data_IF_951155777194
#
_entry.id   IF_951155777194
#
_cell.length_a   1.000
_cell.length_b   1.000
_cell.length_c   1.000
_cell.angle_alpha   90.00
_cell.angle_beta   90.00
_cell.angle_gamma   90.00
#
_symmetry.space_group_name_H-M   'P 1'
#
loop_
_entity.id
_entity.type
_entity.pdbx_description
1 polymer ?
#
# COMPACT_ATOMS: atom_id res chain seq x y z
N UNK A 1 44.09 -1.69 19.74
CA UNK A 1 43.48 -0.14 18.93
C UNK A 1 43.26 -1.34 17.53
N UNK A 2 41.75 -1.62 17.48
CA UNK A 2 41.29 -2.37 16.60
C UNK A 2 40.61 -1.09 15.88
N UNK A 3 40.99 -1.30 14.91
CA UNK A 3 40.38 -0.23 13.39
C UNK A 3 38.86 -1.15 13.10
N UNK A 4 37.82 -0.40 13.67
CA UNK A 4 36.40 -0.13 13.20
C UNK A 4 36.26 0.17 11.75
N UNK A 5 36.12 -0.95 10.96
CA UNK A 5 36.27 -0.90 9.56
C UNK A 5 34.82 -0.92 9.21
N UNK A 6 34.16 0.30 9.26
CA UNK A 6 33.11 1.08 9.06
C UNK A 6 32.58 0.07 7.68
N UNK A 7 32.04 -0.52 7.15
CA UNK A 7 31.46 -0.81 5.55
C UNK A 7 30.97 0.34 5.57
N UNK A 8 32.18 0.96 4.48
CA UNK A 8 32.29 2.57 3.92
C UNK A 8 31.07 2.09 3.12
N UNK A 9 29.94 2.44 3.22
CA UNK A 9 28.53 2.86 2.27
C UNK A 9 29.13 3.66 1.29
N UNK A 10 29.81 3.44 -0.14
CA UNK A 10 30.17 4.27 -1.07
C UNK A 10 28.78 5.60 -1.53
N UNK A 11 29.04 6.43 -1.12
CA UNK A 11 28.06 7.23 -1.33
C UNK A 11 28.06 7.73 -3.02
N UNK A 12 29.16 7.30 -3.62
CA UNK A 12 29.25 7.29 -5.05
C UNK A 12 28.05 6.30 -5.57
N UNK A 13 28.00 5.19 -5.29
CA UNK A 13 27.35 4.11 -5.33
C UNK A 13 25.77 4.47 -5.10
N UNK A 14 25.57 4.61 -3.89
CA UNK A 14 24.33 5.23 -3.48
C UNK A 14 23.63 6.43 -4.28
N UNK A 15 24.32 6.99 -4.57
CA UNK A 15 23.98 8.33 -5.21
C UNK A 15 23.56 7.57 -6.52
N UNK A 16 24.42 7.17 -7.22
CA UNK A 16 24.32 6.48 -8.41
C UNK A 16 23.06 5.54 -8.64
N UNK A 17 22.56 4.86 -7.41
CA UNK A 17 21.35 3.69 -7.50
C UNK A 17 20.21 4.76 -7.67
N UNK A 18 20.27 5.99 -6.40
CA UNK A 18 19.15 6.62 -6.17
C UNK A 18 18.73 7.19 -7.51
N UNK A 19 19.56 8.15 -8.48
CA UNK A 19 19.54 8.52 -9.49
C UNK A 19 19.13 7.52 -10.57
N UNK A 20 19.30 6.29 -10.85
CA UNK A 20 18.80 5.31 -11.47
C UNK A 20 17.30 5.19 -11.10
N UNK A 21 16.99 4.77 -10.07
CA UNK A 21 15.80 4.58 -9.40
C UNK A 21 15.00 5.94 -9.65
N UNK A 22 15.19 6.58 -9.11
CA UNK A 22 14.82 8.14 -9.87
C UNK A 22 14.21 8.39 -11.50
N UNK A 23 14.93 7.73 -12.55
CA UNK A 23 14.84 7.90 -13.85
C UNK A 23 13.79 6.95 -14.06
N UNK A 24 14.03 5.96 -13.41
CA UNK A 24 12.70 4.58 -13.53
C UNK A 24 11.56 4.62 -13.47
N UNK A 25 11.77 4.77 -12.06
CA UNK A 25 9.98 5.68 -11.51
C UNK A 25 9.24 6.71 -11.93
N UNK A 26 10.49 7.71 -12.86
CA UNK A 26 9.77 8.76 -13.68
C UNK A 26 9.48 8.14 -14.53
N UNK A 27 10.27 7.82 -15.86
CA UNK A 27 9.70 7.10 -16.83
C UNK A 27 8.41 5.87 -16.77
N UNK A 28 8.64 5.09 -15.82
CA UNK A 28 7.46 3.95 -15.26
C UNK A 28 6.36 4.87 -15.16
N UNK A 29 6.36 6.00 -14.46
CA UNK A 29 5.17 7.04 -13.91
C UNK A 29 4.54 7.90 -15.37
N UNK A 30 5.26 8.16 -16.04
CA UNK A 30 5.17 9.23 -17.13
C UNK A 30 4.83 8.12 -18.52
N UNK A 31 5.30 6.95 -18.72
CA UNK A 31 4.50 6.07 -20.01
C UNK A 31 3.21 5.53 -18.97
N UNK A 32 3.38 5.30 -17.81
CA UNK A 32 1.83 4.78 -17.00
C UNK A 32 0.98 5.84 -17.13
N UNK A 33 0.97 7.62 -16.98
CA UNK A 33 -0.09 8.18 -17.16
C UNK A 33 -0.59 8.34 -18.27
N UNK A 34 0.32 8.52 -19.45
CA UNK A 34 0.21 8.16 -21.07
C UNK A 34 -0.73 7.00 -21.06
N UNK A 35 -0.42 6.08 -21.04
CA UNK A 35 -1.45 4.73 -20.96
C UNK A 35 -2.69 5.14 -20.72
N UNK A 36 -2.63 5.56 -19.52
CA UNK A 36 -3.88 5.43 -18.81
C UNK A 36 -4.55 6.68 -19.64
N UNK A 37 -4.32 7.74 -19.42
CA UNK A 37 -5.07 8.49 -20.73
C UNK A 37 -5.71 8.52 -22.11
N UNK A 38 -4.33 7.61 -22.68
CA UNK A 38 -5.17 7.15 -23.52
C UNK A 38 -6.25 5.76 -23.46
N UNK A 39 -5.95 5.25 -22.76
CA UNK A 39 -7.00 3.51 -22.69
C UNK A 39 -8.57 4.34 -22.36
N UNK A 40 -8.28 5.55 -21.35
CA UNK A 40 -9.62 6.30 -20.29
C UNK A 40 -10.22 6.73 -21.81
N UNK A 41 -9.45 7.89 -22.45
CA UNK A 41 -10.11 8.70 -23.39
C UNK A 41 -10.78 7.74 -24.48
N UNK A 42 -10.21 6.86 -25.29
CA UNK A 42 -10.45 5.83 -26.16
C UNK A 42 -11.53 4.81 -25.45
N UNK A 43 -12.06 4.35 -24.20
CA UNK A 43 -13.20 3.97 -23.24
C UNK A 43 -14.29 4.71 -23.75
N UNK A 44 -13.99 6.24 -23.18
CA UNK A 44 -15.13 6.94 -23.07
C UNK A 44 -15.93 6.90 -24.20
N UNK A 45 -14.63 7.71 -25.37
CA UNK A 45 -15.45 7.46 -26.82
C UNK A 45 -15.86 6.36 -27.34
N UNK A 46 -16.04 4.92 -27.07
CA UNK A 46 -16.45 3.84 -27.49
C UNK A 46 -17.92 3.60 -26.24
N UNK A 47 -17.78 3.75 -25.40
CA UNK A 47 -18.91 3.45 -24.25
C UNK A 47 -19.78 4.90 -24.79
N UNK A 48 -19.54 5.68 -25.24
CA UNK A 48 -20.64 7.11 -25.63
C UNK A 48 -21.37 6.43 -26.55
N UNK A 49 -20.46 6.34 -27.74
CA UNK A 49 -21.23 5.66 -29.31
C UNK A 49 -21.78 4.39 -28.69
N UNK A 50 -21.07 3.23 -28.06
CA UNK A 50 -22.29 2.53 -27.99
C UNK A 50 -23.24 2.10 -26.95
N UNK A 51 -23.56 2.86 -26.18
CA UNK A 51 -24.30 3.30 -24.98
C UNK A 51 -26.18 3.33 -25.59
N UNK A 52 -25.80 4.68 -27.06
CA UNK A 52 -27.30 4.80 -27.05
C UNK A 52 -27.95 5.62 -25.82
N UNK A 53 -28.90 6.63 -26.30
CA UNK A 53 -29.49 6.79 -25.03
C UNK A 53 -30.15 6.23 -24.60
N UNK A 54 -30.77 6.17 -23.17
CA UNK A 54 -31.62 5.90 -22.23
C UNK A 54 -32.44 6.81 -22.09
N UNK A 55 -33.68 6.18 -22.41
CA UNK A 55 -35.25 6.40 -22.67
C UNK A 55 -35.96 5.83 -21.12
N UNK A 56 -35.94 6.72 -19.98
CA UNK A 56 -37.12 6.19 -19.31
C UNK A 56 -37.88 6.98 -18.48
N UNK A 57 -39.07 6.62 -18.38
CA UNK A 57 -40.33 7.86 -18.16
C UNK A 57 -40.56 7.59 -15.86
N UNK A 58 -39.81 8.51 -15.01
CA UNK A 58 -40.15 8.85 -14.15
C UNK A 58 -40.88 9.64 -13.70
N UNK A 59 -41.79 9.40 -12.58
CA UNK A 59 -42.70 10.66 -11.76
C UNK A 59 -43.40 11.78 -13.29
N UNK A 60 -44.15 10.94 -14.15
CA UNK A 60 -44.42 11.68 -15.36
C UNK A 60 -42.87 12.83 -16.16
N UNK A 61 -42.29 12.43 -16.04
CA UNK A 61 -41.18 13.26 -16.49
C UNK A 61 -40.36 12.26 -17.29
N UNK A 62 -40.29 12.71 -18.68
CA UNK A 62 -39.10 11.60 -19.73
C UNK A 62 -37.89 12.51 -19.49
N UNK A 63 -37.15 11.46 -19.23
CA UNK A 63 -35.70 11.51 -18.94
C UNK A 63 -34.75 10.80 -20.20
N UNK A 64 -34.15 11.73 -21.01
CA UNK A 64 -33.01 11.26 -21.92
C UNK A 64 -31.67 11.25 -21.48
N UNK A 65 -30.53 10.43 -21.23
CA UNK A 65 -29.40 10.20 -20.75
C UNK A 65 -28.80 9.99 -22.13
N UNK A 66 -28.02 10.65 -22.73
CA UNK A 66 -27.37 10.08 -23.94
C UNK A 66 -25.76 9.43 -23.14
N UNK A 67 -25.12 8.52 -23.70
CA UNK A 67 -24.16 7.93 -23.37
C UNK A 67 -23.95 7.39 -22.05
N UNK A 68 -25.31 6.89 -21.74
CA UNK A 68 -25.50 6.38 -19.62
C UNK A 68 -24.54 5.37 -19.38
N UNK A 69 -23.78 4.36 -20.27
CA UNK A 69 -22.58 3.75 -19.72
C UNK A 69 -21.56 4.59 -19.52
N UNK A 70 -21.75 5.56 -20.11
CA UNK A 70 -20.09 6.34 -19.60
C UNK A 70 -20.34 6.77 -17.79
N UNK A 71 -21.87 7.59 -17.65
CA UNK A 71 -22.46 7.88 -16.19
C UNK A 71 -21.92 6.96 -15.11
N UNK A 72 -22.43 5.73 -15.83
CA UNK A 72 -22.56 4.79 -14.88
C UNK A 72 -21.14 3.57 -14.59
N UNK A 73 -20.36 3.71 -15.71
CA UNK A 73 -18.67 3.58 -15.62
C UNK A 73 -18.03 4.52 -14.63
N UNK A 74 -18.52 5.91 -14.67
CA UNK A 74 -17.79 6.93 -13.84
C UNK A 74 -18.01 6.66 -12.48
N UNK A 75 -19.80 6.81 -12.21
CA UNK A 75 -19.90 6.57 -10.41
C UNK A 75 -19.42 4.96 -9.93
N UNK A 76 -19.14 4.00 -10.75
CA UNK A 76 -18.52 2.61 -10.67
C UNK A 76 -17.28 2.86 -10.14
N UNK A 77 -16.26 4.10 -11.15
CA UNK A 77 -15.21 4.08 -10.63
C UNK A 77 -15.03 5.04 -9.10
N UNK A 78 -15.39 5.95 -8.96
CA UNK A 78 -15.46 6.68 -8.17
C UNK A 78 -15.89 5.98 -6.70
N UNK A 79 -17.02 5.11 -6.65
CA UNK A 79 -17.19 4.23 -5.53
C UNK A 79 -16.43 3.30 -5.09
N UNK A 80 -15.52 2.92 -6.59
CA UNK A 80 -14.20 1.75 -6.01
C UNK A 80 -13.20 2.25 -5.45
N UNK A 81 -12.74 3.58 -6.28
CA UNK A 81 -11.56 4.32 -5.37
C UNK A 81 -12.07 4.39 -3.91
N UNK A 82 -13.56 5.38 -3.40
CA UNK A 82 -13.57 5.57 -2.61
C UNK A 82 -13.58 4.50 -1.33
N UNK A 83 -14.29 3.23 -1.62
CA UNK A 83 -14.00 2.22 -0.57
C UNK A 83 -12.62 1.84 -0.45
N UNK A 84 -12.01 1.86 -1.34
CA UNK A 84 -10.74 1.29 -1.41
C UNK A 84 -9.11 2.02 -0.67
N UNK A 85 -9.68 3.83 -1.11
CA UNK A 85 -8.78 4.40 -0.46
C UNK A 85 -9.09 4.63 1.54
N UNK A 86 -10.53 4.30 1.41
CA UNK A 86 -10.97 4.21 3.11
C UNK A 86 -10.56 2.97 3.79
N UNK A 87 -10.32 1.91 3.19
CA UNK A 87 -9.82 0.63 3.72
C UNK A 87 -8.15 0.64 3.57
N UNK A 88 -7.42 1.35 2.56
CA UNK A 88 -6.18 1.22 2.63
C UNK A 88 -5.57 2.26 2.96
N UNK A 89 -6.04 3.30 3.81
CA UNK A 89 -5.98 4.50 4.88
C UNK A 89 -5.12 3.66 6.00
N UNK A 90 -5.86 2.87 6.23
CA UNK A 90 -5.16 2.59 7.46
C UNK A 90 -3.89 1.62 7.71
N UNK A 91 -4.17 0.70 6.33
CA UNK A 91 -2.88 -0.29 5.96
C UNK A 91 -1.21 0.71 5.67
N UNK A 92 -1.81 1.88 5.96
CA UNK A 92 -0.64 3.19 5.31
C UNK A 92 0.21 3.44 6.84
N UNK A 93 -0.75 3.58 8.13
CA UNK A 93 -0.98 3.59 9.42
C UNK A 93 0.32 2.24 10.16
N UNK A 94 -0.73 1.47 9.61
CA UNK A 94 -0.33 0.34 10.46
C UNK A 94 1.30 -0.48 9.68
N UNK A 95 1.45 -0.01 8.53
CA UNK A 95 3.27 -0.64 7.88
C UNK A 95 3.91 0.57 8.55
N UNK A 96 3.56 2.07 9.10
CA UNK A 96 4.36 2.61 9.50
C UNK A 96 4.82 2.03 10.92
N UNK A 97 3.70 1.64 11.60
CA UNK A 97 3.67 1.54 12.82
C UNK A 97 4.41 -0.06 13.11
N UNK A 98 4.51 -0.76 11.87
CA UNK A 98 5.27 -1.93 11.75
C UNK A 98 6.27 -1.84 11.88
N UNK A 99 7.48 -0.98 10.65
CA UNK A 99 8.09 -0.21 10.50
C UNK A 99 9.43 0.02 11.89
N UNK A 100 8.21 0.72 12.72
CA UNK A 100 8.72 1.50 14.29
C UNK A 100 9.14 0.41 14.98
N UNK A 101 8.23 -0.80 15.16
CA UNK A 101 8.28 -1.57 16.07
C UNK A 101 9.65 -2.64 15.74
N UNK A 102 9.52 -3.03 14.22
CA UNK A 102 10.95 -3.53 13.82
C UNK A 102 12.18 -3.10 13.83
N UNK A 103 12.14 -1.69 13.93
CA UNK A 103 13.47 -0.86 14.64
C UNK A 103 13.43 -1.33 15.83
N UNK A 104 12.44 -1.11 16.63
CA UNK A 104 12.87 -1.13 18.29
C UNK A 104 13.47 -2.04 18.62
N UNK A 105 12.68 -3.87 17.92
CA UNK A 105 13.22 -4.69 18.44
C UNK A 105 14.64 -4.63 17.75
N UNK A 106 15.10 -4.39 16.89
CA UNK A 106 16.13 -4.80 16.05
C UNK A 106 17.42 -3.80 16.75
N UNK A 107 16.98 -2.57 17.14
CA UNK A 107 17.51 -2.05 17.89
C UNK A 107 18.12 -2.53 19.61
N UNK A 108 16.80 -3.48 20.21
CA UNK A 108 17.15 -3.71 21.55
C UNK A 108 17.65 -4.86 21.46
N UNK A 109 18.21 -5.85 20.28
CA UNK A 109 19.17 -7.24 19.88
C UNK A 109 20.39 -6.60 19.75
N UNK A 110 20.45 -5.62 19.52
CA UNK A 110 21.87 -5.18 19.05
C UNK A 110 22.21 -4.34 20.28
N UNK A 111 21.71 -3.83 20.96
CA UNK A 111 22.01 -3.41 22.78
C UNK A 111 22.09 -4.57 23.57
N UNK A 112 21.08 -5.92 23.48
CA UNK A 112 21.77 -6.80 24.61
C UNK A 112 22.99 -7.33 23.94
N UNK A 113 23.20 -7.57 22.77
CA UNK A 113 24.55 -8.21 21.57
C UNK A 113 25.76 -7.20 22.69
N UNK A 114 25.65 -6.05 22.69
CA UNK A 114 26.71 -5.02 23.63
C UNK A 114 26.76 -5.25 24.36
N UNK A 115 25.92 -5.21 25.35
CA UNK A 115 25.79 -5.66 26.99
C UNK A 115 26.21 -7.10 27.25
N UNK A 116 26.32 -8.20 26.69
CA UNK A 116 25.84 -9.32 27.11
C UNK A 116 26.72 -9.85 27.96
N UNK A 117 28.05 -9.47 27.89
CA UNK A 117 28.77 -9.98 29.39
C UNK A 117 28.46 -9.34 30.34
N UNK A 118 27.48 -8.57 30.20
CA UNK A 118 27.35 -7.43 31.78
C UNK A 118 25.65 -8.23 32.12
N UNK A 119 24.68 -8.70 30.94
CA UNK A 119 23.75 -9.54 31.52
C UNK A 119 23.76 -10.54 32.12
N UNK A 120 25.06 -11.24 31.62
CA UNK A 120 25.46 -12.61 31.72
C UNK A 120 26.02 -12.66 33.41
N UNK A 121 26.52 -11.44 33.53
CA UNK A 121 27.21 -11.38 35.03
C UNK A 121 26.39 -11.04 36.04
N UNK A 122 24.95 -10.17 35.63
CA UNK A 122 24.53 -10.06 36.99
C UNK A 122 22.97 -11.14 36.56
N UNK A 123 22.98 -12.28 35.86
CA UNK A 123 22.05 -13.25 35.62
C UNK A 123 20.89 -12.56 34.78
N UNK A 124 20.85 -11.44 34.67
CA UNK A 124 19.50 -11.06 33.95
C UNK A 124 19.07 -11.53 32.79
N UNK A 125 19.56 -12.47 31.83
CA UNK A 125 18.55 -13.24 31.06
C UNK A 125 17.19 -13.24 30.72
N UNK A 126 16.74 -13.21 31.72
CA UNK A 126 15.48 -13.77 32.03
C UNK A 126 14.48 -11.99 31.96
N UNK A 127 15.10 -11.11 32.53
CA UNK A 127 15.07 -9.85 32.68
C UNK A 127 14.65 -9.50 31.05
N UNK A 128 16.17 -9.45 30.41
CA UNK A 128 15.85 -8.94 28.89
C UNK A 128 15.07 -9.99 28.16
N UNK A 129 14.84 -11.24 28.01
CA UNK A 129 14.06 -11.97 28.08
C UNK A 129 12.81 -11.57 27.65
N UNK A 130 12.20 -11.11 29.28
CA UNK A 130 10.71 -10.43 28.85
C UNK A 130 10.96 -9.76 28.17
N UNK A 131 11.64 -8.67 27.76
CA UNK A 131 11.41 -7.57 27.25
C UNK A 131 11.59 -7.80 25.68
N UNK A 132 11.90 -8.85 25.43
CA UNK A 132 12.30 -9.25 24.13
C UNK A 132 10.74 -9.67 23.73
N UNK A 133 10.12 -10.11 24.28
CA UNK A 133 8.95 -11.43 24.23
C UNK A 133 7.45 -10.10 24.28
N UNK A 134 7.91 -8.87 25.14
CA UNK A 134 7.02 -7.80 25.17
C UNK A 134 7.38 -7.18 24.09
N UNK A 135 8.06 -6.57 23.23
CA UNK A 135 8.01 -6.09 22.35
C UNK A 135 7.96 -7.31 20.87
N UNK A 136 8.57 -8.00 20.78
CA UNK A 136 8.20 -9.45 19.87
C UNK A 136 6.61 -9.65 19.90
N UNK A 137 5.55 -9.39 20.94
CA UNK A 137 3.98 -9.67 21.19
C UNK A 137 3.86 -8.12 20.36
N UNK A 138 4.06 -7.23 20.51
CA UNK A 138 3.13 -6.11 19.95
C UNK A 138 3.50 -5.83 18.28
N UNK A 139 5.06 -6.44 18.21
CA UNK A 139 5.05 -6.68 16.18
C UNK A 139 4.30 -7.79 16.30
N UNK A 140 3.96 -8.74 16.54
CA UNK A 140 3.00 -9.73 15.76
C UNK A 140 1.56 -9.17 16.14
N UNK A 141 1.01 -8.57 16.85
CA UNK A 141 -0.61 -7.92 16.88
C UNK A 141 -0.78 -6.51 15.90
N UNK A 142 0.33 -5.99 15.35
CA UNK A 142 0.20 -5.31 14.38
C UNK A 142 0.34 -5.81 13.46
N UNK A 143 1.02 -6.75 13.14
CA UNK A 143 0.99 -7.66 11.95
C UNK A 143 0.25 -8.58 11.51
N UNK A 144 -0.69 -8.97 12.69
CA UNK A 144 -2.30 -9.44 12.63
C UNK A 144 -3.45 -8.54 11.83
N UNK A 145 -3.04 -7.42 12.42
CA UNK A 145 -4.09 -6.34 12.22
C UNK A 145 -3.38 -5.82 10.36
N UNK A 146 -2.46 -5.82 9.98
CA UNK A 146 -2.42 -5.87 9.19
C UNK A 146 -2.66 -6.76 7.36
N UNK A 147 -2.34 -8.02 8.34
CA UNK A 147 -2.80 -9.13 7.40
C UNK A 147 -4.75 -9.33 7.31
N UNK A 148 -5.19 -8.51 8.35
CA UNK A 148 -6.52 -8.49 8.13
C UNK A 148 -7.03 -7.58 7.20
N UNK A 149 -6.71 -6.48 7.04
CA UNK A 149 -6.77 -4.94 6.48
C UNK A 149 -6.04 -5.46 5.01
N UNK A 150 -5.43 -6.23 4.90
CA UNK A 150 -5.09 -7.09 3.84
C UNK A 150 -5.85 -7.78 3.19
N UNK A 151 -6.08 -8.56 3.64
CA UNK A 151 -7.88 -9.31 3.10
C UNK A 151 -8.51 -9.09 3.48
N UNK A 152 -9.13 -8.10 3.93
CA UNK A 152 -10.40 -7.28 3.60
C UNK A 152 -10.13 -6.37 1.91
N UNK A 153 -8.98 -5.48 1.81
CA UNK A 153 -8.81 -5.07 0.74
C UNK A 153 -8.68 -6.07 -0.28
N UNK A 154 -8.47 -7.12 -0.49
CA UNK A 154 -8.35 -8.20 -1.43
C UNK A 154 -9.43 -8.57 -1.58
N UNK A 155 -10.52 -9.17 -0.83
CA UNK A 155 -11.80 -9.35 -0.86
C UNK A 155 -12.68 -8.23 -1.57
N UNK A 156 -12.76 -7.02 -1.60
CA UNK A 156 -12.89 -5.53 -2.00
C UNK A 156 -12.65 -5.83 -3.12
N UNK A 157 -11.20 -5.50 -3.46
CA UNK A 157 -11.31 -5.56 -4.71
C UNK A 157 -11.40 -6.67 -6.25
N UNK A 158 -11.28 -7.90 -4.86
CA UNK A 158 -11.73 -9.21 -5.90
C UNK A 158 -13.19 -9.44 -6.32
N UNK A 159 -14.32 -9.07 -5.65
CA UNK A 159 -15.56 -8.59 -5.68
C UNK A 159 -15.79 -7.58 -6.29
N UNK A 160 -15.18 -5.92 -5.98
CA UNK A 160 -15.13 -5.26 -7.22
C UNK A 160 -14.59 -5.31 -8.63
N UNK A 161 -13.37 -6.20 -9.07
CA UNK A 161 -13.08 -7.46 -10.48
C UNK A 161 -14.28 -7.83 -11.24
N UNK A 162 -15.01 -8.51 -10.38
CA UNK A 162 -15.72 -9.77 -10.80
C UNK A 162 -17.54 -8.63 -11.00
N UNK A 163 -17.29 -7.64 -10.08
CA UNK A 163 -18.69 -7.10 -10.55
C UNK A 163 -18.55 -6.34 -11.97
N UNK A 164 -17.18 -5.97 -11.67
CA UNK A 164 -17.25 -5.21 -13.54
C UNK A 164 -16.93 -6.36 -14.85
N UNK A 165 -16.99 -7.66 -14.35
CA UNK A 165 -16.59 -8.25 -15.87
C UNK A 165 -17.90 -8.64 -16.16
N UNK A 166 -18.92 -8.99 -15.41
CA UNK A 166 -20.59 -8.91 -15.27
C UNK A 166 -21.14 -7.90 -16.06
N UNK A 167 -20.75 -6.52 -15.97
CA UNK A 167 -21.39 -4.88 -16.27
C UNK A 167 -20.49 -5.23 -17.61
#
# INVERSE_FOLDING_TARGET
MAMFSSSTDNPDQRISEDVRMFVEYTLKFGIGILKALTTFLSFVYILFVLSGPLDFMAAGIQFHIPGYMVWVALIYAVLGTWITYKVGNKLVSLNYVQQRYEADFRFSMMRLRENAESVAFYAGEGHEGGIFKNRFKLLLENFWQIITKQKQLIWINSGYSQIAIIF
#
